data_IF_850112291395
#
_entry.id   IF_850112291395
#
_cell.length_a   1.000
_cell.length_b   1.000
_cell.length_c   1.000
_cell.angle_alpha   90.00
_cell.angle_beta   90.00
_cell.angle_gamma   90.00
#
_symmetry.space_group_name_H-M   'P 1'
#
loop_
_entity.id
_entity.type
_entity.pdbx_description
1 polymer ?
#
# COMPACT_ATOMS: atom_id res chain seq x y z
N UNK A 1 -1.28 -35.72 36.34
CA UNK A 1 -2.09 -34.48 36.77
C UNK A 1 -2.86 -35.17 36.25
N UNK A 2 -4.51 -34.95 36.70
CA UNK A 2 -5.80 -35.00 36.48
C UNK A 2 -6.63 -34.44 35.11
N UNK A 3 -6.33 -35.20 33.92
CA UNK A 3 -7.69 -34.40 32.91
C UNK A 3 -9.20 -34.14 33.72
N UNK A 4 -10.00 -33.19 34.30
CA UNK A 4 -10.93 -33.03 34.62
C UNK A 4 -11.94 -33.97 33.30
N UNK A 5 -12.71 -34.08 34.09
CA UNK A 5 -13.89 -34.85 33.20
C UNK A 5 -14.63 -34.21 32.06
N UNK A 6 -14.81 -34.61 30.38
CA UNK A 6 -15.56 -34.30 29.76
C UNK A 6 -17.10 -34.50 30.50
N UNK A 7 -18.27 -33.66 30.73
CA UNK A 7 -19.71 -34.15 30.59
C UNK A 7 -20.42 -33.74 31.62
N UNK A 8 -20.06 -32.89 32.65
CA UNK A 8 -21.02 -32.48 33.71
C UNK A 8 -22.39 -31.21 32.58
N UNK A 9 -23.32 -31.86 33.15
CA UNK A 9 -24.63 -30.77 32.68
C UNK A 9 -24.47 -29.98 33.89
N UNK A 10 -24.42 -28.52 33.20
CA UNK A 10 -24.59 -27.24 34.39
C UNK A 10 -25.62 -27.90 35.03
N UNK A 11 -25.53 -27.25 36.16
CA UNK A 11 -26.99 -27.05 37.65
C UNK A 11 -28.19 -26.49 36.98
N UNK A 12 -29.49 -26.66 36.90
CA UNK A 12 -30.37 -26.30 36.51
C UNK A 12 -30.72 -24.70 37.25
N UNK A 13 -30.73 -24.66 38.07
CA UNK A 13 -30.50 -22.67 38.95
C UNK A 13 -29.39 -22.05 37.28
N UNK A 14 -28.39 -22.64 37.35
CA UNK A 14 -27.49 -21.92 36.10
C UNK A 14 -27.95 -21.44 34.71
N UNK A 15 -28.51 -22.79 34.51
CA UNK A 15 -29.58 -22.47 32.82
C UNK A 15 -30.65 -21.05 32.86
N UNK A 16 -31.10 -21.61 34.71
CA UNK A 16 -32.59 -20.53 35.01
C UNK A 16 -31.95 -18.98 34.63
N UNK A 17 -30.61 -18.94 35.39
CA UNK A 17 -30.17 -17.50 35.64
C UNK A 17 -29.60 -17.09 33.93
N UNK A 18 -29.63 -18.13 33.63
CA UNK A 18 -28.90 -17.48 32.10
C UNK A 18 -30.38 -17.01 31.12
N UNK A 19 -31.17 -18.17 31.46
CA UNK A 19 -32.52 -17.49 30.35
C UNK A 19 -33.60 -15.90 31.20
N UNK A 20 -33.05 -16.01 32.41
CA UNK A 20 -33.41 -14.82 32.77
C UNK A 20 -32.70 -13.36 32.83
N UNK A 21 -31.41 -13.62 32.14
CA UNK A 21 -30.72 -13.08 31.45
C UNK A 21 -30.73 -12.46 30.64
N UNK A 22 -31.02 -13.10 29.54
CA UNK A 22 -31.43 -13.17 28.04
C UNK A 22 -33.09 -12.63 27.80
N UNK A 23 -34.16 -12.99 28.89
CA UNK A 23 -35.24 -12.52 28.74
C UNK A 23 -35.16 -11.20 29.08
N UNK A 24 -34.02 -10.36 30.16
CA UNK A 24 -33.63 -8.90 30.99
C UNK A 24 -33.42 -8.20 29.59
N UNK A 25 -33.25 -8.99 28.43
CA UNK A 25 -32.73 -8.30 26.63
C UNK A 25 -30.77 -8.46 26.74
N UNK A 26 -30.27 -8.87 27.85
CA UNK A 26 -29.10 -9.44 27.39
C UNK A 26 -28.52 -10.23 26.43
N UNK A 27 -27.48 -9.84 25.61
CA UNK A 27 -27.12 -10.72 24.44
C UNK A 27 -27.03 -12.33 24.93
N UNK A 28 -27.18 -13.56 24.27
CA UNK A 28 -26.93 -14.66 24.85
C UNK A 28 -25.44 -15.06 25.64
N UNK A 29 -24.36 -14.04 24.62
CA UNK A 29 -23.04 -14.27 25.03
C UNK A 29 -22.56 -13.35 26.32
N UNK A 30 -23.39 -12.38 26.46
CA UNK A 30 -23.29 -11.77 27.65
C UNK A 30 -24.30 -12.19 28.94
N UNK A 31 -25.27 -12.77 28.60
CA UNK A 31 -25.75 -13.59 29.76
C UNK A 31 -24.88 -15.20 29.95
N UNK A 32 -24.38 -15.46 28.77
CA UNK A 32 -23.04 -16.41 29.29
C UNK A 32 -22.46 -16.21 30.71
N UNK A 33 -21.87 -15.28 30.25
CA UNK A 33 -20.39 -14.50 30.87
C UNK A 33 -21.12 -14.67 32.45
N UNK A 34 -22.24 -13.54 32.77
CA UNK A 34 -23.32 -13.55 33.84
C UNK A 34 -23.62 -14.68 34.59
N UNK A 35 -24.13 -15.67 34.07
CA UNK A 35 -24.49 -16.95 34.55
C UNK A 35 -23.03 -17.89 34.67
N UNK A 36 -22.08 -17.53 34.19
CA UNK A 36 -20.16 -18.32 34.46
C UNK A 36 -20.39 -19.67 34.03
N UNK A 37 -20.88 -19.58 32.30
CA UNK A 37 -21.33 -20.56 31.97
C UNK A 37 -20.26 -20.28 30.66
N UNK A 38 -19.57 -21.85 30.40
CA UNK A 38 -18.58 -21.40 29.16
C UNK A 38 -19.79 -21.51 27.65
N UNK A 39 -19.25 -20.80 27.00
CA UNK A 39 -19.63 -19.96 25.51
C UNK A 39 -20.24 -20.79 24.93
N UNK A 40 -19.56 -21.69 24.61
CA UNK A 40 -20.37 -23.03 23.56
C UNK A 40 -21.64 -23.83 24.40
N UNK A 41 -21.39 -23.86 25.61
CA UNK A 41 -22.85 -24.61 26.41
C UNK A 41 -23.58 -23.59 26.57
N UNK A 42 -24.23 -22.46 26.54
CA UNK A 42 -24.36 -21.40 26.09
C UNK A 42 -25.11 -20.94 25.29
N UNK A 43 -24.32 -21.06 24.09
CA UNK A 43 -24.93 -21.42 22.57
C UNK A 43 -25.57 -22.48 22.06
N UNK A 44 -24.94 -23.55 23.08
CA UNK A 44 -26.16 -25.26 23.03
C UNK A 44 -27.79 -24.67 23.52
N UNK A 45 -27.89 -24.12 24.31
CA UNK A 45 -29.05 -23.94 24.91
C UNK A 45 -29.44 -22.43 24.41
N UNK A 46 -29.17 -21.60 23.68
CA UNK A 46 -29.65 -20.90 22.90
C UNK A 46 -29.97 -21.09 21.78
N UNK A 47 -29.23 -21.90 21.35
CA UNK A 47 -29.74 -22.64 19.53
C UNK A 47 -31.30 -23.31 20.16
N UNK A 48 -30.82 -24.68 21.27
CA UNK A 48 -32.47 -25.03 21.24
C UNK A 48 -33.51 -24.47 21.93
N UNK A 49 -33.26 -23.24 22.08
CA UNK A 49 -34.42 -22.39 22.67
C UNK A 49 -34.69 -21.34 21.53
N UNK A 50 -34.41 -22.47 20.07
CA UNK A 50 -34.63 -20.91 18.94
C UNK A 50 -33.60 -18.97 18.61
N UNK A 51 -33.00 -19.51 19.65
CA UNK A 51 -32.40 -18.07 19.38
C UNK A 51 -31.37 -18.06 17.96
N UNK A 52 -31.16 -17.27 17.31
CA UNK A 52 -30.28 -16.62 16.75
C UNK A 52 -28.62 -16.77 17.01
N UNK A 53 -27.94 -17.77 17.01
CA UNK A 53 -26.53 -17.70 17.71
C UNK A 53 -25.77 -17.77 16.53
N UNK A 54 -25.22 -16.13 16.29
CA UNK A 54 -24.05 -15.64 15.54
C UNK A 54 -22.73 -16.03 15.95
N UNK A 55 -22.54 -16.87 15.82
CA UNK A 55 -20.94 -18.14 15.94
C UNK A 55 -19.88 -17.06 15.55
N UNK A 56 -20.01 -16.60 14.54
CA UNK A 56 -19.30 -15.95 13.55
C UNK A 56 -18.44 -14.24 14.41
N UNK A 57 -17.54 -14.28 15.22
CA UNK A 57 -17.06 -12.97 15.73
C UNK A 57 -16.95 -12.42 14.45
N UNK A 58 -17.82 -11.36 13.82
CA UNK A 58 -16.88 -10.18 13.88
C UNK A 58 -15.82 -9.25 14.35
N UNK A 59 -14.95 -8.84 14.29
CA UNK A 59 -14.62 -8.04 15.39
C UNK A 59 -15.48 -7.05 16.17
N UNK A 60 -15.02 -6.27 17.13
CA UNK A 60 -15.79 -5.26 18.15
C UNK A 60 -16.09 -4.38 17.20
N UNK A 61 -17.90 -4.64 16.97
CA UNK A 61 -18.21 -3.57 16.11
C UNK A 61 -18.29 -2.70 16.74
N UNK A 62 -17.46 -1.42 16.36
CA UNK A 62 -17.51 0.06 16.90
C UNK A 62 -18.57 0.68 16.45
N UNK A 63 -19.45 1.79 17.42
CA UNK A 63 -20.41 2.51 16.52
C UNK A 63 -19.97 3.35 15.75
N UNK A 64 -21.41 3.21 14.79
CA UNK A 64 -21.07 5.24 13.83
C UNK A 64 -20.26 6.05 14.41
N UNK A 65 -21.02 6.10 16.22
CA UNK A 65 -20.59 7.64 16.41
C UNK A 65 -18.98 7.24 17.09
N UNK A 66 -18.24 6.44 17.35
CA UNK A 66 -16.55 5.83 17.70
C UNK A 66 -16.32 6.40 16.71
N UNK A 67 -16.59 5.59 15.60
CA UNK A 67 -15.79 5.75 13.76
C UNK A 67 -15.67 7.48 13.71
N UNK A 68 -17.16 8.41 13.82
CA UNK A 68 -16.79 9.76 13.34
C UNK A 68 -16.01 10.59 14.46
N UNK A 69 -15.99 10.04 15.53
CA UNK A 69 -15.44 10.56 16.43
C UNK A 69 -13.52 10.27 16.26
N UNK A 70 -13.29 9.44 15.93
CA UNK A 70 -12.17 9.00 15.21
C UNK A 70 -11.63 9.70 14.19
N UNK A 71 -12.47 9.90 13.21
CA UNK A 71 -12.06 10.48 12.15
C UNK A 71 -12.01 12.21 12.29
N UNK A 72 -12.90 12.94 13.15
CA UNK A 72 -13.08 14.15 13.52
C UNK A 72 -11.95 14.55 14.41
N UNK A 73 -11.29 13.82 14.87
CA UNK A 73 -9.77 14.14 15.40
C UNK A 73 -8.57 13.92 15.11
N UNK A 74 -8.94 12.85 13.92
CA UNK A 74 -7.78 12.57 12.66
C UNK A 74 -7.68 14.18 11.71
N UNK A 75 -9.14 14.69 11.68
CA UNK A 75 -8.99 16.10 10.66
C UNK A 75 -8.57 17.67 11.41
N UNK A 76 -8.67 17.25 12.77
CA UNK A 76 -8.17 17.87 14.03
C UNK A 76 -6.59 17.66 14.32
N UNK A 77 -5.26 16.87 13.49
CA UNK A 77 -4.78 16.15 13.60
C UNK A 77 -4.03 15.80 14.84
N UNK A 78 -5.01 14.94 15.50
CA UNK A 78 -4.49 14.17 16.69
C UNK A 78 -3.64 12.86 15.63
N UNK A 79 -2.84 12.38 16.85
CA UNK A 79 -2.52 11.30 16.39
C UNK A 79 -3.30 9.92 16.30
N UNK A 80 -3.15 8.69 15.96
CA UNK A 80 -4.10 7.62 15.43
C UNK A 80 -4.10 7.38 16.94
N UNK A 81 -3.17 7.27 17.80
CA UNK A 81 -2.96 6.84 19.46
C UNK A 81 -3.99 7.70 20.10
N UNK A 82 -3.72 8.86 20.01
CA UNK A 82 -4.72 10.06 20.25
C UNK A 82 -6.48 9.98 19.89
N UNK A 83 -6.00 9.89 18.65
CA UNK A 83 -7.95 9.37 17.90
C UNK A 83 -8.34 8.18 18.55
N UNK A 84 -7.53 7.22 18.80
CA UNK A 84 -8.33 5.90 19.67
C UNK A 84 -8.63 6.27 20.65
N UNK A 85 -7.70 7.17 21.89
CA UNK A 85 -8.09 7.16 23.03
C UNK A 85 -10.02 8.12 23.00
N UNK A 86 -9.54 9.26 21.93
CA UNK A 86 -10.76 10.60 21.78
C UNK A 86 -12.18 9.20 21.94
N UNK A 87 -12.09 8.30 20.78
CA UNK A 87 -12.78 7.93 20.06
C UNK A 87 -13.62 6.87 21.24
N UNK A 88 -12.95 6.52 22.10
CA UNK A 88 -12.84 5.20 22.99
C UNK A 88 -12.75 3.92 22.04
N UNK A 89 -11.89 3.27 21.58
CA UNK A 89 -11.19 2.58 20.74
C UNK A 89 -10.10 1.89 20.95
N UNK A 90 -9.81 0.91 20.60
CA UNK A 90 -8.49 0.03 20.76
C UNK A 90 -7.70 0.50 19.51
N UNK A 91 -6.27 1.12 19.88
CA UNK A 91 -4.92 1.77 18.87
C UNK A 91 -5.28 0.74 17.55
N UNK A 92 -5.25 -0.47 17.92
CA UNK A 92 -5.24 -1.71 16.95
C UNK A 92 -6.18 -1.03 15.77
N UNK A 93 -7.36 -1.18 16.25
CA UNK A 93 -8.69 -0.86 15.39
C UNK A 93 -8.57 0.06 14.44
N UNK A 94 -8.24 1.46 15.59
CA UNK A 94 -7.79 2.89 15.05
C UNK A 94 -6.63 2.45 13.51
N UNK A 95 -5.54 2.13 13.76
CA UNK A 95 -4.41 1.74 12.43
C UNK A 95 -5.15 0.99 12.11
N UNK A 96 -5.94 0.11 12.24
CA UNK A 96 -5.96 -0.37 10.97
C UNK A 96 -7.49 0.11 9.94
N UNK A 97 -8.06 1.08 10.80
CA UNK A 97 -9.07 2.03 9.78
C UNK A 97 -8.49 3.01 8.84
N UNK A 98 -7.12 3.74 9.22
CA UNK A 98 -6.23 4.55 8.93
C UNK A 98 -6.11 3.88 7.86
N UNK A 99 -5.56 2.61 7.88
CA UNK A 99 -4.84 1.61 6.65
C UNK A 99 -5.91 1.58 5.47
N UNK A 100 -7.06 0.95 6.18
CA UNK A 100 -7.96 0.55 5.31
C UNK A 100 -8.61 2.41 4.08
N UNK A 101 -8.79 3.04 5.14
CA UNK A 101 -9.02 4.46 4.39
C UNK A 101 -7.86 4.67 2.97
N UNK A 102 -6.90 4.48 3.81
CA UNK A 102 -5.09 5.10 3.17
C UNK A 102 -5.22 6.72 3.72
N UNK A 103 -5.54 6.40 4.50
CA UNK A 103 -5.11 7.50 5.72
C UNK A 103 -3.98 8.04 5.69
N UNK A 104 -3.34 8.71 5.81
CA UNK A 104 -1.97 9.18 6.21
C UNK A 104 -2.12 10.34 7.03
N UNK A 105 -1.46 10.43 8.40
CA UNK A 105 -1.76 11.25 9.67
C UNK A 105 -1.16 12.48 9.01
N UNK A 106 -1.90 13.76 9.42
CA UNK A 106 -1.38 15.28 9.51
C UNK A 106 -0.31 15.09 11.15
N UNK A 107 1.01 14.60 10.89
CA UNK A 107 1.90 14.92 11.62
C UNK A 107 1.99 16.69 12.20
N UNK A 108 0.99 17.18 13.25
CA UNK A 108 1.18 17.93 13.88
C UNK A 108 2.25 18.55 13.66
N UNK A 109 3.02 19.66 12.85
CA UNK A 109 3.90 20.67 13.62
C UNK A 109 3.51 21.24 14.58
N UNK A 110 4.68 20.80 15.83
CA UNK A 110 4.88 21.38 17.29
C UNK A 110 4.81 22.67 16.51
N UNK A 111 4.06 23.50 17.55
CA UNK A 111 3.67 25.04 17.67
C UNK A 111 4.80 25.47 18.61
N UNK A 112 5.49 25.07 18.67
CA UNK A 112 6.76 25.13 19.99
C UNK A 112 7.73 25.95 18.85
N UNK A 113 7.49 27.67 18.43
CA UNK A 113 8.73 28.15 18.43
C UNK A 113 9.12 27.73 16.91
N UNK A 114 9.38 28.89 15.77
CA UNK A 114 10.13 28.33 15.09
C UNK A 114 11.70 28.95 15.00
N UNK A 115 12.63 27.95 15.33
CA UNK A 115 14.11 28.60 15.59
C UNK A 115 14.02 29.25 14.48
N UNK A 116 14.72 30.40 14.47
CA UNK A 116 15.35 31.22 13.45
C UNK A 116 16.35 30.35 12.46
N UNK A 117 15.71 30.04 11.48
CA UNK A 117 16.59 29.67 10.17
C UNK A 117 17.66 30.57 9.88
N UNK A 118 19.11 30.45 9.87
CA UNK A 118 19.91 31.31 9.93
C UNK A 118 19.76 31.47 7.95
N UNK A 119 19.79 32.85 7.54
CA UNK A 119 19.61 33.08 6.57
C UNK A 119 21.24 33.17 5.92
N UNK A 120 21.44 31.81 5.77
CA UNK A 120 22.89 31.20 4.94
C UNK A 120 23.34 29.76 4.58
N UNK A 121 21.78 29.14 4.20
CA UNK A 121 22.52 28.10 3.44
C UNK A 121 22.50 28.32 2.02
N UNK A 122 23.68 28.49 1.09
CA UNK A 122 24.18 29.15 -0.18
C UNK A 122 23.01 28.22 -1.30
N UNK A 123 21.99 28.86 -1.74
CA UNK A 123 21.46 28.82 -2.42
C UNK A 123 21.92 28.58 -3.99
N UNK A 124 23.04 27.27 -4.17
CA UNK A 124 23.19 27.14 -5.24
C UNK A 124 21.84 26.92 -6.62
N UNK A 125 21.95 27.86 -7.29
CA UNK A 125 21.78 28.36 -8.94
C UNK A 125 20.15 28.10 -9.11
N UNK A 126 19.54 28.63 -9.61
CA UNK A 126 18.77 28.46 -11.04
C UNK A 126 18.95 28.05 -11.99
N UNK A 127 18.98 26.57 -11.69
CA UNK A 127 19.07 26.00 -13.26
C UNK A 127 17.62 25.07 -13.12
N UNK A 128 17.01 24.13 -13.94
CA UNK A 128 16.35 23.68 -14.38
C UNK A 128 16.93 21.94 -13.73
N UNK A 129 17.20 21.69 -12.48
CA UNK A 129 17.92 20.85 -11.67
C UNK A 129 16.12 19.85 -11.07
N UNK A 130 15.87 18.90 -11.20
CA UNK A 130 15.04 18.23 -10.55
C UNK A 130 15.01 18.35 -9.10
N UNK A 131 14.09 18.75 -8.28
CA UNK A 131 13.53 18.87 -6.88
C UNK A 131 14.28 17.81 -5.99
N UNK A 132 15.30 18.30 -5.21
CA UNK A 132 15.39 16.95 -4.10
C UNK A 132 14.48 16.54 -3.20
N UNK A 133 14.77 15.34 -2.44
CA UNK A 133 13.44 14.89 -1.86
C UNK A 133 13.88 16.12 -0.35
N UNK A 134 14.51 16.68 0.72
CA UNK A 134 14.34 17.81 0.98
C UNK A 134 13.88 18.76 0.58
N UNK A 135 13.95 19.14 -0.93
CA UNK A 135 13.21 20.31 -0.98
C UNK A 135 11.26 19.82 -1.57
N UNK A 136 11.24 18.64 -1.35
CA UNK A 136 10.19 17.70 -1.75
C UNK A 136 9.30 18.13 -0.49
N UNK A 137 9.92 18.22 0.43
CA UNK A 137 9.57 17.91 1.88
C UNK A 137 9.06 19.38 2.24
N UNK A 138 10.06 20.44 2.00
CA UNK A 138 9.98 21.80 2.36
C UNK A 138 8.86 22.28 1.23
N UNK A 139 8.56 21.83 0.39
CA UNK A 139 7.17 22.62 -0.56
C UNK A 139 5.89 21.65 0.59
N UNK A 140 5.77 20.17 0.66
CA UNK A 140 4.25 19.95 1.44
C UNK A 140 4.65 20.77 2.65
N UNK A 141 5.42 20.97 3.59
CA UNK A 141 5.53 21.80 4.50
C UNK A 141 4.56 23.28 4.49
N UNK A 142 5.19 24.06 3.10
CA UNK A 142 4.87 25.46 2.77
C UNK A 142 3.57 25.21 2.64
N UNK A 143 3.14 24.20 1.60
CA UNK A 143 1.43 24.03 0.86
C UNK A 143 0.99 23.89 2.49
N UNK A 144 1.24 22.58 3.30
CA UNK A 144 0.40 22.54 4.78
C UNK A 144 -0.19 23.62 5.61
N UNK A 145 0.96 24.69 5.57
CA UNK A 145 0.92 26.02 5.99
C UNK A 145 -0.32 27.22 5.43
N UNK A 146 -0.93 26.79 4.54
CA UNK A 146 -1.36 27.59 3.33
C UNK A 146 -0.94 28.51 2.64
N UNK A 147 0.39 28.43 2.35
CA UNK A 147 1.15 29.42 0.89
C UNK A 147 0.75 28.59 -0.13
N UNK A 148 0.19 29.85 -1.08
CA UNK A 148 -0.23 29.84 -2.37
C UNK A 148 0.94 29.28 -2.97
N UNK A 149 1.01 28.39 -4.36
CA UNK A 149 2.03 27.90 -5.02
C UNK A 149 2.86 29.02 -5.44
N UNK A 150 2.66 30.28 -6.15
CA UNK A 150 3.96 31.18 -6.52
C UNK A 150 4.50 32.00 -5.13
N UNK A 151 4.00 31.90 -4.05
CA UNK A 151 5.11 32.35 -2.75
C UNK A 151 5.85 31.18 -2.41
N UNK A 152 5.52 29.94 -2.35
CA UNK A 152 6.32 28.60 -2.64
C UNK A 152 7.53 29.01 -3.54
N UNK A 153 7.24 29.41 -4.65
CA UNK A 153 8.00 29.13 -5.64
C UNK A 153 8.96 30.42 -5.36
N UNK A 154 8.73 31.15 -4.57
CA UNK A 154 9.87 32.48 -4.45
C UNK A 154 9.94 31.92 -2.58
N UNK A 155 9.68 31.55 -1.99
CA UNK A 155 10.36 31.09 -0.92
C UNK A 155 11.39 29.93 -0.84
N UNK A 156 11.56 29.06 -2.14
CA UNK A 156 12.21 28.21 -2.61
C UNK A 156 13.41 28.22 -3.59
N UNK A 157 13.41 29.76 -3.61
CA UNK A 157 14.20 30.12 -4.94
C UNK A 157 13.79 29.27 -6.17
N UNK A 158 12.79 28.77 -6.84
CA UNK A 158 12.46 28.11 -7.66
C UNK A 158 11.64 28.35 -8.73
N UNK A 159 11.37 28.37 -10.28
CA UNK A 159 10.55 28.79 -10.84
C UNK A 159 9.57 28.31 -10.93
N UNK A 160 8.14 29.32 -10.79
CA UNK A 160 6.75 28.74 -10.53
C UNK A 160 6.24 26.97 -11.07
N UNK A 161 6.80 26.98 -12.84
CA UNK A 161 6.87 25.58 -13.37
C UNK A 161 7.13 24.48 -12.94
N UNK A 162 8.30 25.02 -12.01
CA UNK A 162 8.63 23.88 -11.64
C UNK A 162 8.23 23.33 -10.80
N UNK A 163 7.62 23.79 -9.96
CA UNK A 163 6.93 23.77 -8.15
C UNK A 163 5.35 23.61 -9.08
N UNK A 164 4.96 23.83 -10.03
CA UNK A 164 3.32 23.41 -10.61
C UNK A 164 3.20 22.08 -10.39
N UNK A 165 4.85 21.63 -11.78
CA UNK A 165 5.44 20.41 -12.33
C UNK A 165 5.33 19.51 -10.71
N UNK A 166 5.80 19.93 -10.00
CA UNK A 166 5.82 18.77 -8.76
C UNK A 166 4.60 18.57 -8.08
N UNK A 167 3.73 19.85 -7.75
CA UNK A 167 2.51 19.60 -7.02
C UNK A 167 2.01 18.44 -7.77
N UNK A 168 1.46 18.70 -9.70
CA UNK A 168 0.74 17.75 -9.77
C UNK A 168 1.54 16.01 -9.62
N UNK A 169 2.64 15.75 -9.99
CA UNK A 169 3.42 14.72 -9.56
C UNK A 169 2.68 14.06 -8.25
N UNK A 170 3.16 14.82 -7.21
CA UNK A 170 2.63 14.61 -5.75
C UNK A 170 1.32 14.77 -5.21
N UNK A 171 0.49 15.48 -5.74
CA UNK A 171 -0.92 15.60 -5.59
C UNK A 171 -1.95 14.14 -5.16
N UNK A 172 -2.29 13.96 -4.01
CA UNK A 172 -3.39 13.30 -3.55
C UNK A 172 -4.36 13.07 -3.08
N UNK A 173 -5.65 12.76 -3.29
CA UNK A 173 -6.42 13.36 -2.17
C UNK A 173 -6.29 14.47 -1.00
N UNK A 174 -5.60 13.86 -0.25
CA UNK A 174 -5.24 14.93 1.12
C UNK A 174 -4.36 15.85 0.72
N UNK A 175 -4.06 16.37 -0.58
CA UNK A 175 -3.45 17.52 -0.99
C UNK A 175 -1.93 16.91 -1.23
N UNK A 176 -0.72 17.42 -1.78
CA UNK A 176 0.59 17.00 -2.13
C UNK A 176 1.50 16.71 -0.79
N UNK A 177 1.65 15.82 -1.36
CA UNK A 177 2.37 14.66 -0.64
C UNK A 177 4.00 14.19 -1.37
N UNK A 178 5.10 14.64 -0.64
CA UNK A 178 6.81 14.55 -0.72
C UNK A 178 7.18 12.79 -1.47
N UNK A 179 6.90 12.54 -0.46
CA UNK A 179 7.07 10.89 -0.73
C UNK A 179 6.40 9.81 -2.18
N UNK A 180 4.81 10.79 -2.70
CA UNK A 180 4.45 10.27 -4.18
C UNK A 180 5.39 11.45 -4.66
N UNK A 181 6.02 12.54 -4.34
CA UNK A 181 6.50 13.20 -6.30
C UNK A 181 7.52 12.61 -6.27
N UNK A 182 8.54 11.94 -4.95
CA UNK A 182 9.54 11.34 -5.30
C UNK A 182 9.47 9.93 -5.87
N UNK A 183 8.65 8.64 -5.58
CA UNK A 183 7.95 8.03 -6.14
C UNK A 183 7.92 7.87 -7.49
N UNK A 184 7.11 8.98 -7.79
CA UNK A 184 6.63 9.27 -9.82
C UNK A 184 7.71 9.82 -10.54
N UNK A 185 8.62 10.97 -9.39
CA UNK A 185 10.39 11.16 -10.00
C UNK A 185 11.16 10.08 -10.32
N UNK A 186 11.57 9.25 -9.48
CA UNK A 186 12.10 8.01 -9.37
C UNK A 186 11.16 7.17 -10.49
N UNK A 187 10.28 7.08 -10.77
CA UNK A 187 9.71 6.20 -11.81
C UNK A 187 9.90 6.32 -12.95
N UNK A 188 10.03 7.63 -13.24
CA UNK A 188 9.92 8.53 -14.20
C UNK A 188 11.59 8.53 -14.18
N UNK A 189 12.57 9.02 -13.53
CA UNK A 189 14.07 8.39 -14.18
C UNK A 189 14.50 6.72 -14.64
N UNK A 190 13.85 6.30 -14.05
CA UNK A 190 13.97 4.85 -14.48
C UNK A 190 13.74 4.77 -16.18
N UNK A 191 12.75 5.18 -16.62
CA UNK A 191 12.87 5.42 -18.13
C UNK A 191 13.03 4.05 -18.93
N UNK A 192 12.55 2.53 -18.87
CA UNK A 192 12.53 1.55 -19.27
C UNK A 192 11.87 1.78 -20.81
N UNK A 193 13.40 1.59 -21.60
CA UNK A 193 12.69 1.30 -22.93
C UNK A 193 12.49 -0.24 -23.34
N UNK A 194 10.93 -0.36 -23.65
CA UNK A 194 11.14 -1.65 -23.98
C UNK A 194 11.83 -1.95 -25.03
N UNK A 195 12.57 -3.37 -24.86
CA UNK A 195 13.95 -3.75 -25.47
C UNK A 195 13.53 -3.96 -27.11
N UNK A 196 14.42 -3.78 -27.97
CA UNK A 196 14.12 -4.58 -29.35
C UNK A 196 13.76 -5.34 -29.70
N UNK A 197 13.86 -6.52 -29.28
CA UNK A 197 13.20 -8.00 -29.23
C UNK A 197 12.10 -8.48 -28.75
N UNK A 198 11.23 -7.65 -27.57
CA UNK A 198 10.56 -7.56 -27.13
C UNK A 198 9.02 -6.47 -27.60
N UNK A 199 10.05 -5.47 -28.75
CA UNK A 199 9.28 -5.19 -29.46
C UNK A 199 8.64 -5.01 -30.33
N UNK A 200 9.58 -6.41 -31.32
CA UNK A 200 9.56 -7.22 -32.60
C UNK A 200 9.69 -8.22 -32.49
N UNK A 201 8.48 -9.04 -32.65
CA UNK A 201 8.01 -10.31 -32.44
C UNK A 201 9.05 -11.22 -33.50
N UNK A 202 8.84 -10.82 -34.29
CA UNK A 202 9.22 -11.26 -35.65
C UNK A 202 10.81 -11.73 -35.72
N UNK A 203 11.80 -10.60 -35.24
CA UNK A 203 13.12 -10.73 -35.15
C UNK A 203 13.58 -11.32 -33.49
N UNK A 204 12.17 -11.39 -32.15
CA UNK A 204 12.43 -12.34 -31.34
C UNK A 204 12.47 -13.93 -31.81
N UNK A 205 11.39 -14.23 -32.87
CA UNK A 205 11.73 -15.76 -32.82
C UNK A 205 12.65 -16.04 -33.86
N UNK A 206 12.97 -15.27 -35.34
CA UNK A 206 14.44 -15.55 -35.35
C UNK A 206 15.65 -15.65 -34.63
N UNK A 207 15.74 -14.66 -33.92
CA UNK A 207 17.08 -15.17 -32.73
C UNK A 207 16.61 -16.61 -31.88
N UNK A 208 15.51 -16.77 -31.53
CA UNK A 208 14.88 -18.24 -31.13
C UNK A 208 15.52 -19.52 -32.02
N UNK A 209 15.30 -19.06 -32.93
CA UNK A 209 15.43 -20.16 -33.68
C UNK A 209 17.34 -20.72 -33.64
N UNK A 210 17.57 -19.40 -34.05
CA UNK A 210 19.47 -19.82 -34.31
C UNK A 210 19.39 -19.77 -32.97
N UNK A 211 18.95 -19.70 -31.57
CA UNK A 211 19.70 -20.22 -30.36
C UNK A 211 19.28 -22.12 -30.34
N UNK A 212 18.42 -22.43 -31.05
CA UNK A 212 17.57 -23.83 -30.83
C UNK A 212 18.43 -24.59 -31.54
N UNK A 213 19.12 -23.68 -32.58
CA UNK A 213 20.14 -24.68 -34.05
C UNK A 213 21.24 -24.59 -33.29
N UNK A 214 21.51 -24.02 -32.27
CA UNK A 214 23.02 -23.59 -31.38
C UNK A 214 23.73 -23.32 -32.12
N UNK A 215 22.94 -21.80 -32.73
CA UNK A 215 24.15 -21.11 -32.82
C UNK A 215 24.69 -19.90 -31.92
N UNK A 216 26.27 -19.42 -32.43
CA UNK A 216 26.37 -18.41 -31.36
C UNK A 216 25.82 -16.81 -31.51
N UNK A 217 25.45 -16.29 -30.70
CA UNK A 217 24.71 -14.69 -30.28
C UNK A 217 25.55 -13.96 -31.87
N UNK A 218 26.60 -14.27 -31.75
CA UNK A 218 27.59 -13.49 -33.16
C UNK A 218 26.67 -14.32 -34.83
N UNK A 219 27.10 -15.37 -34.64
CA UNK A 219 26.33 -15.81 -35.90
C UNK A 219 24.80 -15.50 -36.23
N UNK A 220 24.22 -15.87 -35.55
CA UNK A 220 23.03 -15.00 -35.26
C UNK A 220 22.53 -14.09 -35.91
N UNK A 221 23.53 -12.83 -35.19
CA UNK A 221 23.44 -11.40 -35.79
C UNK A 221 23.45 -11.06 -37.19
N UNK A 222 24.78 -12.09 -37.42
CA UNK A 222 25.53 -12.00 -39.27
C UNK A 222 24.83 -12.87 -39.69
N UNK A 223 23.65 -13.98 -39.73
CA UNK A 223 22.73 -14.25 -40.78
C UNK A 223 21.46 -13.38 -40.54
N UNK A 224 21.24 -13.15 -39.51
CA UNK A 224 20.11 -12.01 -39.83
C UNK A 224 20.21 -11.05 -40.48
N UNK A 225 21.41 -9.96 -40.80
CA UNK A 225 21.69 -9.13 -41.86
C UNK A 225 21.74 -9.89 -43.25
N UNK A 226 22.24 -11.23 -43.41
CA UNK A 226 22.42 -11.87 -44.61
C UNK A 226 20.95 -12.16 -45.05
N UNK A 227 19.99 -12.45 -44.50
CA UNK A 227 18.54 -13.04 -44.24
C UNK A 227 18.18 -11.84 -44.80
N UNK A 228 18.02 -10.67 -44.01
CA UNK A 228 17.12 -9.58 -43.91
C UNK A 228 17.79 -8.42 -44.76
N UNK A 229 18.54 -8.27 -45.45
CA UNK A 229 19.58 -7.13 -45.84
C UNK A 229 18.95 -5.97 -46.49
N UNK A 230 17.55 -5.85 -46.14
CA UNK A 230 16.81 -4.68 -47.26
C UNK A 230 16.05 -4.47 -45.50
N UNK A 231 15.73 -4.72 -44.29
CA UNK A 231 14.78 -4.52 -42.63
C UNK A 231 15.96 -4.26 -41.95
N UNK A 232 15.68 -2.93 -41.61
CA UNK A 232 16.74 -2.87 -40.37
C UNK A 232 15.58 -3.09 -39.40
N UNK A 233 14.70 -3.28 -38.91
CA UNK A 233 14.18 -4.14 -38.21
C UNK A 233 14.59 -5.14 -37.41
N UNK A 234 15.31 -6.19 -38.71
CA UNK A 234 15.38 -7.28 -38.23
C UNK A 234 16.99 -7.40 -37.94
N UNK A 235 17.41 -6.18 -38.04
CA UNK A 235 18.93 -6.40 -37.50
C UNK A 235 19.19 -6.17 -35.77
N UNK A 236 19.81 -6.59 -35.04
CA UNK A 236 20.07 -7.03 -33.71
C UNK A 236 21.69 -7.11 -33.57
N UNK A 237 22.26 -6.44 -32.67
CA UNK A 237 23.74 -6.83 -32.03
C UNK A 237 23.83 -7.92 -31.48
N UNK A 238 25.29 -8.93 -31.15
CA UNK A 238 25.10 -9.94 -30.76
C UNK A 238 24.82 -9.55 -29.13
N UNK A 239 25.47 -8.15 -28.62
CA UNK A 239 25.18 -7.85 -27.18
C UNK A 239 24.35 -7.88 -26.80
N UNK A 240 22.93 -7.60 -27.75
CA UNK A 240 21.71 -7.05 -27.27
C UNK A 240 20.81 -8.73 -27.14
N UNK A 241 21.71 -9.92 -27.59
CA UNK A 241 20.87 -11.28 -27.87
C UNK A 241 21.54 -11.52 -26.48
N UNK A 242 23.06 -11.07 -25.77
CA UNK A 242 23.46 -11.88 -24.92
C UNK A 242 22.86 -11.27 -23.34
N UNK A 243 22.06 -10.17 -23.98
CA UNK A 243 21.60 -9.38 -22.68
C UNK A 243 20.52 -9.96 -22.53
N UNK A 244 19.77 -10.28 -23.34
CA UNK A 244 18.31 -11.01 -23.69
C UNK A 244 18.52 -12.85 -23.40
N UNK A 245 19.34 -13.17 -23.06
CA UNK A 245 19.77 -14.70 -22.63
C UNK A 245 20.03 -14.74 -21.10
N UNK A 246 20.74 -13.24 -20.56
CA UNK A 246 21.13 -12.88 -19.39
C UNK A 246 20.08 -12.32 -18.36
N UNK A 247 18.99 -11.84 -19.14
CA UNK A 247 18.41 -10.69 -18.47
C UNK A 247 16.83 -11.59 -17.88
N UNK A 248 16.85 -12.35 -18.75
CA UNK A 248 15.25 -12.53 -18.68
C UNK A 248 15.05 -13.37 -17.05
N UNK A 249 14.25 -13.42 -16.72
CA UNK A 249 14.28 -14.74 -15.26
C UNK A 249 13.72 -15.26 -15.99
N UNK A 250 14.32 -16.58 -15.52
CA UNK A 250 14.42 -18.02 -16.22
C UNK A 250 12.93 -18.20 -16.09
N UNK A 251 11.92 -18.79 -17.06
CA UNK A 251 10.53 -19.12 -17.21
C UNK A 251 9.56 -18.65 -17.97
N UNK A 252 10.10 -17.90 -19.22
CA UNK A 252 9.23 -17.15 -20.12
C UNK A 252 9.29 -17.49 -21.80
N UNK A 253 10.08 -19.01 -22.16
CA UNK A 253 10.31 -19.66 -22.93
C UNK A 253 9.33 -20.52 -23.17
N UNK A 254 8.32 -20.56 -24.47
CA UNK A 254 7.59 -21.44 -24.98
C UNK A 254 8.38 -22.67 -25.26
N UNK A 255 8.59 -23.43 -24.58
CA UNK A 255 9.23 -24.95 -24.60
C UNK A 255 8.20 -25.52 -26.00
N UNK A 256 8.89 -25.32 -26.97
CA UNK A 256 8.16 -25.36 -28.35
C UNK A 256 8.67 -27.13 -27.79
N UNK A 257 7.92 -27.85 -27.26
CA UNK A 257 7.78 -29.50 -27.03
C UNK A 257 8.14 -30.46 -28.55
N UNK A 258 9.13 -29.79 -28.90
CA UNK A 258 9.85 -31.43 -29.72
C UNK A 258 9.51 -32.28 -29.75
N UNK A 259 8.35 -33.42 -29.91
CA UNK A 259 8.19 -34.53 -30.10
C UNK A 259 8.62 -34.92 -31.68
N UNK A 260 9.18 -35.88 -31.64
CA UNK A 260 9.69 -36.60 -33.13
C UNK A 260 10.71 -35.59 -34.33
#
# INVERSE_FOLDING_TARGET
>A
MGFRRRGQQAPGSVREAFFEAVDAGLSWSAAATSAGVYRDTAAAWARAAGYEVQTKHFGTRYSVAAREAFWAAMKRGASVTQGAVDAGVSETAAVRWVRQAGYVPRTAVSTAAVPDIPAGAEVASGRRSALTFTERCRLEELLENGFASARVAELMGRHGDTIGREIVRGQTISGYRAGVGQDVADANRKRPKERKLVKNPALLAAVLEGLESRDSPEQISGRLRLDFPDDPEMQVSHETIYQAIYVQPRGSWPRTSSQR
#
